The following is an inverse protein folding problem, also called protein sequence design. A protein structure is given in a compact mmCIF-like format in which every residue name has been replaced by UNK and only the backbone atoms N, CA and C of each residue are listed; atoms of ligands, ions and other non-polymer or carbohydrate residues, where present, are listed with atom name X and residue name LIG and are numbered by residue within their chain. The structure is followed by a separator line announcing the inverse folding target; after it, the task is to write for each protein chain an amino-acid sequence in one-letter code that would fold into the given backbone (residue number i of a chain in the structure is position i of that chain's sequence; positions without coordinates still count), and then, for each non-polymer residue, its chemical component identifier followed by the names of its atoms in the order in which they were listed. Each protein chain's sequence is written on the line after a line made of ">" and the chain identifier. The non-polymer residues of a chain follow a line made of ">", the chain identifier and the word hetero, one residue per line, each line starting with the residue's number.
data_IF_376355141618
#
_entry.id   IF_376355141618
#
_cell.length_a   1.000
_cell.length_b   1.000
_cell.length_c   1.000
_cell.angle_alpha   90.00
_cell.angle_beta   90.00
_cell.angle_gamma   90.00
#
_symmetry.space_group_name_H-M   'P 1'
#
loop_
_entity.id
_entity.type
_entity.pdbx_description
1 polymer ?
#
# COMPACT_ATOMS: atom_id res chain seq x y z
N UNK A 1 -3.81 25.00 -8.89
CA UNK A 1 -2.28 24.66 -8.72
C UNK A 1 -1.85 23.86 -9.89
N UNK A 2 -0.79 23.47 -9.99
CA UNK A 2 0.32 22.77 -11.38
C UNK A 2 -0.07 21.45 -10.66
N UNK A 3 -0.06 20.28 -12.06
CA UNK A 3 -0.51 18.93 -12.36
C UNK A 3 0.78 18.35 -11.55
N UNK A 4 1.74 18.62 -11.76
CA UNK A 4 3.36 18.75 -11.30
C UNK A 4 3.60 18.60 -9.90
N UNK A 5 3.17 19.82 -9.13
CA UNK A 5 3.08 20.17 -7.77
C UNK A 5 2.22 18.75 -6.97
N UNK A 6 0.97 19.01 -7.43
CA UNK A 6 -0.01 18.11 -7.29
C UNK A 6 0.44 16.47 -7.25
N UNK A 7 0.98 15.98 -8.24
CA UNK A 7 1.58 14.84 -8.18
C UNK A 7 2.91 14.46 -7.32
N UNK A 8 3.96 15.64 -6.70
CA UNK A 8 4.97 15.74 -5.90
C UNK A 8 4.18 15.76 -4.34
N UNK A 9 3.29 16.27 -3.99
CA UNK A 9 2.39 16.45 -2.61
C UNK A 9 2.00 14.65 -2.89
N UNK A 10 1.06 14.67 -3.51
CA UNK A 10 0.69 13.05 -3.96
C UNK A 10 1.72 11.63 -3.36
N UNK A 11 2.61 11.33 -4.41
CA UNK A 11 3.36 11.19 -3.96
C UNK A 11 4.28 10.43 -3.15
N UNK A 12 4.41 11.83 -2.42
CA UNK A 12 5.39 11.96 -0.96
C UNK A 12 4.56 11.65 -0.10
N UNK A 13 3.14 12.02 0.19
CA UNK A 13 2.50 11.83 1.38
C UNK A 13 2.06 10.22 1.38
N UNK A 14 1.80 9.32 0.03
CA UNK A 14 1.92 8.19 0.03
C UNK A 14 2.82 7.40 0.40
N UNK A 15 4.19 7.73 -0.02
CA UNK A 15 5.65 7.00 0.44
C UNK A 15 5.90 7.03 2.06
N UNK A 16 5.64 8.30 2.20
CA UNK A 16 5.75 7.96 3.33
C UNK A 16 5.01 7.88 4.67
N UNK A 17 3.53 8.03 4.30
CA UNK A 17 2.82 7.20 5.10
C UNK A 17 2.53 5.21 4.92
N UNK A 18 2.23 5.25 3.57
CA UNK A 18 1.82 4.35 2.83
C UNK A 18 2.50 3.11 3.71
N UNK A 19 3.20 2.46 3.62
CA UNK A 19 4.40 1.80 3.61
C UNK A 19 4.08 1.40 4.98
N UNK A 20 4.44 2.91 6.39
CA UNK A 20 3.80 2.16 7.59
C UNK A 20 2.81 1.52 7.63
N UNK A 21 1.27 2.03 6.99
CA UNK A 21 0.30 1.42 7.02
C UNK A 21 -0.24 -0.01 6.97
N UNK A 22 0.79 -0.31 5.75
CA UNK A 22 0.89 -1.92 5.22
C UNK A 22 1.86 -2.43 6.09
N UNK A 23 2.66 -2.27 6.89
CA UNK A 23 3.50 -2.37 7.59
C UNK A 23 2.55 -3.17 8.97
N UNK A 24 2.14 -2.07 9.50
CA UNK A 24 0.94 -2.17 10.58
C UNK A 24 0.03 -3.56 10.58
N UNK A 25 -0.17 -3.32 9.40
CA UNK A 25 -1.15 -3.82 9.01
C UNK A 25 -1.09 -5.58 8.91
N UNK A 26 0.27 -6.36 8.69
CA UNK A 26 1.11 -7.14 8.29
C UNK A 26 1.60 -7.85 9.74
N UNK A 27 1.97 -6.82 10.67
CA UNK A 27 2.63 -7.17 12.34
C UNK A 27 0.91 -7.28 13.01
N UNK A 28 0.15 -6.54 12.53
CA UNK A 28 -1.32 -6.95 13.36
C UNK A 28 -1.66 -8.24 13.36
N UNK A 29 -1.71 -8.63 11.58
CA UNK A 29 -1.86 -10.20 11.50
C UNK A 29 -0.90 -11.45 11.91
N UNK A 30 0.38 -11.36 11.77
CA UNK A 30 1.12 -11.65 12.79
C UNK A 30 0.72 -12.17 14.27
N UNK A 31 0.19 -10.73 14.96
CA UNK A 31 -0.01 -11.21 16.23
C UNK A 31 -1.30 -11.49 16.88
N UNK A 32 -2.01 -11.85 15.46
CA UNK A 32 -3.16 -12.88 15.69
C UNK A 32 -2.73 -14.28 16.44
N UNK A 33 -4.24 -14.70 17.47
CA UNK A 33 -3.52 -15.89 17.62
C UNK A 33 -3.24 -16.94 16.59
N UNK A 34 -2.64 -17.85 16.62
CA UNK A 34 -2.26 -19.00 15.85
C UNK A 34 -0.94 -18.82 15.11
N UNK A 35 -0.68 -17.32 14.98
CA UNK A 35 0.81 -16.96 14.39
C UNK A 35 1.85 -17.71 15.04
N UNK A 36 2.85 -18.43 14.63
CA UNK A 36 4.31 -19.09 14.82
C UNK A 36 5.19 -17.91 14.77
N UNK A 37 5.15 -16.88 13.86
CA UNK A 37 6.00 -15.84 13.77
C UNK A 37 6.23 -14.56 14.30
N UNK A 38 5.38 -14.75 15.63
CA UNK A 38 5.25 -13.67 17.20
C UNK A 38 6.91 -13.67 17.60
N UNK A 39 7.24 -14.34 17.53
CA UNK A 39 8.85 -14.17 18.46
C UNK A 39 9.46 -13.77 17.82
N UNK A 40 9.44 -13.88 16.65
CA UNK A 40 10.92 -13.49 15.55
C UNK A 40 10.38 -12.07 14.99
N UNK A 41 8.65 -11.91 15.11
CA UNK A 41 8.49 -10.40 14.41
C UNK A 41 9.07 -9.84 15.08
N UNK A 42 8.19 -9.97 17.30
CA UNK A 42 8.84 -9.06 17.89
C UNK A 42 9.95 -8.71 18.27
N UNK A 43 10.96 -9.75 18.20
CA UNK A 43 12.25 -9.70 18.33
C UNK A 43 13.04 -8.90 17.13
N UNK A 44 12.81 -8.85 15.90
CA UNK A 44 13.47 -7.65 14.54
C UNK A 44 12.86 -6.76 14.11
N UNK A 45 11.79 -6.33 15.14
CA UNK A 45 10.31 -5.87 14.69
C UNK A 45 10.98 -4.77 13.93
N UNK A 46 12.06 -3.76 14.50
CA UNK A 46 13.11 -2.56 13.70
C UNK A 46 13.21 -2.71 12.36
N UNK A 47 14.03 -3.88 12.30
CA UNK A 47 14.82 -4.46 10.96
C UNK A 47 13.36 -4.72 10.25
N UNK A 48 12.43 -5.41 10.49
CA UNK A 48 11.08 -5.87 9.55
C UNK A 48 10.88 -4.49 9.04
N UNK A 49 10.32 -3.11 9.97
CA UNK A 49 9.78 -2.49 9.79
C UNK A 49 10.70 -1.65 8.59
N UNK A 50 12.17 -1.47 8.51
CA UNK A 50 12.82 -0.89 7.71
C UNK A 50 12.74 -1.58 6.40
N UNK A 51 12.69 -2.66 6.14
CA UNK A 51 12.93 -3.25 4.98
C UNK A 51 11.41 -3.39 4.70
N UNK A 52 10.43 -4.08 5.35
CA UNK A 52 9.19 -3.30 4.43
C UNK A 52 8.69 -2.00 4.06
N UNK A 53 8.97 -0.90 4.57
CA UNK A 53 9.09 0.01 4.18
C UNK A 53 10.14 0.51 3.11
N UNK A 54 10.92 0.00 3.09
CA UNK A 54 12.02 0.34 2.06
C UNK A 54 11.29 -0.52 0.55
N UNK A 55 10.60 -1.41 1.04
CA UNK A 55 10.34 -2.40 -0.25
C UNK A 55 8.63 -1.50 -0.75
N UNK A 56 7.90 -1.19 0.51
CA UNK A 56 6.63 -0.39 -0.20
C UNK A 56 6.83 1.07 -0.79
N UNK A 57 8.01 1.71 -0.11
CA UNK A 57 7.77 2.63 -0.87
C UNK A 57 7.40 3.11 -2.44
N UNK A 58 8.03 2.23 -2.89
CA UNK A 58 7.82 2.09 -4.34
C UNK A 58 6.31 2.64 -5.34
N UNK A 59 5.95 0.94 -4.43
CA UNK A 59 4.25 0.91 -5.23
C UNK A 59 3.63 1.66 -4.43
N UNK A 60 3.67 2.63 -3.00
CA UNK A 60 2.93 3.31 -2.80
C UNK A 60 2.99 5.07 -3.45
N UNK A 61 4.32 5.49 -3.65
CA UNK A 61 4.66 6.81 -4.49
C UNK A 61 4.12 6.14 -5.78
N UNK A 62 4.11 5.21 -6.78
CA UNK A 62 3.20 4.95 -7.71
C UNK A 62 1.98 5.00 -7.87
N UNK A 63 1.19 4.81 -6.65
CA UNK A 63 -0.06 4.99 -6.23
C UNK A 63 -0.56 6.57 -5.82
N UNK A 64 0.18 7.43 -5.26
CA UNK A 64 0.06 8.07 -5.22
C UNK A 64 -0.29 9.10 -6.75
N UNK A 65 1.23 9.01 -7.27
CA UNK A 65 0.92 9.34 -8.63
C UNK A 65 -0.41 8.92 -9.07
N UNK A 66 -1.24 7.52 -9.11
CA UNK A 66 -2.10 7.67 -9.97
C UNK A 66 -2.96 8.22 -9.12
N UNK A 67 -3.13 8.40 -8.40
CA UNK A 67 -3.89 8.84 -7.64
C UNK A 67 -4.05 10.85 -7.67
N UNK A 68 -3.04 11.34 -7.63
CA UNK A 68 -3.30 12.76 -8.09
C UNK A 68 -3.55 12.69 -10.00
N UNK A 69 -3.45 11.71 -10.50
CA UNK A 69 -4.33 11.88 -12.08
C UNK A 69 -5.53 11.63 -11.73
N UNK A 70 -6.09 11.45 -11.14
CA UNK A 70 -7.63 10.85 -11.16
C UNK A 70 -8.48 12.55 -11.25
N UNK A 71 -9.41 11.95 -12.26
CA UNK A 71 -10.43 12.65 -13.06
C UNK A 71 -10.88 13.58 -11.81
N UNK A 72 -11.08 15.21 -11.88
CA UNK A 72 -11.79 15.67 -10.89
C UNK A 72 -13.15 15.23 -10.04
N UNK A 73 -14.31 14.80 -11.60
CA UNK A 73 -15.43 14.32 -11.54
C UNK A 73 -15.43 12.92 -10.52
N UNK A 74 -14.31 12.31 -10.78
CA UNK A 74 -14.63 10.87 -9.92
C UNK A 74 -13.25 11.29 -8.57
N UNK A 75 -12.71 11.99 -8.69
CA UNK A 75 -11.54 12.66 -6.96
C UNK A 75 -12.95 13.17 -5.93
N UNK A 76 -13.76 13.93 -6.67
CA UNK A 76 -15.07 14.62 -5.72
C UNK A 76 -15.64 14.07 -4.63
N UNK A 77 -16.04 12.32 -5.22
CA UNK A 77 -16.66 11.29 -4.48
C UNK A 77 -15.00 10.54 -3.18
N UNK A 78 -15.56 10.42 -2.31
CA UNK A 78 -14.76 9.95 -1.26
C UNK A 78 -14.71 8.25 -1.33
N UNK A 79 -15.79 7.88 -2.20
CA UNK A 79 -16.29 6.15 -2.31
C UNK A 79 -15.13 6.33 -3.77
N UNK A 80 -15.11 6.75 -4.62
CA UNK A 80 -14.10 6.49 -6.12
C UNK A 80 -13.18 6.70 -6.07
N UNK A 81 -12.47 7.51 -4.91
CA UNK A 81 -11.31 7.78 -4.85
C UNK A 81 -10.44 6.63 -3.43
N UNK A 82 -11.04 6.24 -2.91
CA UNK A 82 -10.99 5.12 -1.74
C UNK A 82 -11.13 3.54 -2.97
N UNK A 83 -12.04 3.47 -3.85
CA UNK A 83 -11.94 2.26 -4.18
C UNK A 83 -10.86 2.45 -5.21
N UNK A 84 -10.33 3.69 -6.11
CA UNK A 84 -9.49 3.59 -6.92
C UNK A 84 -8.18 3.19 -6.33
N UNK A 85 -7.77 3.87 -5.23
CA UNK A 85 -6.13 4.01 -4.16
C UNK A 85 -6.36 2.90 -3.68
N UNK A 86 -7.28 2.40 -3.52
CA UNK A 86 -7.60 0.79 -3.20
C UNK A 86 -7.02 -0.45 -4.39
N UNK A 87 -7.68 -0.48 -5.18
CA UNK A 87 -7.90 -1.42 -6.52
C UNK A 87 -6.41 -1.25 -7.04
N UNK A 88 -5.37 0.50 -7.27
CA UNK A 88 -4.32 0.98 -7.78
C UNK A 88 -3.11 -0.03 -7.18
N UNK A 89 -3.17 0.52 -5.47
CA UNK A 89 -2.19 0.12 -4.44
C UNK A 89 -2.33 -1.47 -3.94
N UNK A 90 -3.19 -2.32 -4.60
CA UNK A 90 -3.24 -3.73 -4.56
C UNK A 90 -2.57 -4.33 -5.43
N UNK A 91 -2.59 -3.80 -6.93
CA UNK A 91 -2.43 -4.16 -7.98
C UNK A 91 -0.79 -3.74 -7.90
N UNK A 92 -0.60 -2.06 -7.82
CA UNK A 92 1.15 -2.15 -8.11
C UNK A 92 1.58 -3.26 -7.10
N UNK A 93 1.05 -3.37 -5.63
CA UNK A 93 1.88 -4.27 -4.41
C UNK A 93 2.02 -5.32 -5.08
N UNK A 94 1.08 -6.04 -5.32
CA UNK A 94 1.09 -7.63 -6.29
C UNK A 94 2.40 -7.32 -7.42
N UNK A 95 2.12 -6.72 -8.32
CA UNK A 95 3.09 -6.88 -9.62
C UNK A 95 4.47 -6.29 -8.77
N UNK A 96 4.92 -5.26 -8.06
CA UNK A 96 5.84 -5.10 -7.58
C UNK A 96 6.64 -6.45 -6.33
N UNK A 97 6.13 -6.95 -5.79
CA UNK A 97 6.85 -8.30 -4.96
C UNK A 97 6.71 -9.63 -5.80
N UNK A 98 5.61 -9.79 -7.13
CA UNK A 98 6.06 -10.86 -8.11
C UNK A 98 7.43 -10.36 -8.77
N UNK A 99 7.95 -9.06 -8.99
CA UNK A 99 8.95 -8.90 -9.55
C UNK A 99 10.04 -9.10 -8.85
N UNK A 100 9.99 -8.59 -7.42
CA UNK A 100 11.59 -8.96 -6.60
C UNK A 100 11.28 -10.41 -6.33
N UNK A 101 10.18 -11.08 -5.85
CA UNK A 101 9.94 -12.64 -5.48
C UNK A 101 10.31 -13.65 -6.16
N UNK A 102 9.55 -13.03 -7.22
CA UNK A 102 9.51 -14.32 -8.19
C UNK A 102 7.79 -14.35 -8.23
N UNK A 103 7.54 -14.88 -9.52
CA UNK A 103 5.65 -15.36 -9.71
C UNK A 103 5.73 -16.84 -9.16
N UNK A 104 6.68 -17.45 -8.84
CA UNK A 104 6.77 -18.95 -8.08
C UNK A 104 6.52 -18.47 -6.54
N UNK A 105 7.00 -17.85 -6.17
CA UNK A 105 7.04 -17.36 -4.35
C UNK A 105 5.81 -16.67 -4.17
N UNK A 106 5.41 -15.81 -4.95
CA UNK A 106 3.69 -14.65 -4.72
C UNK A 106 2.87 -15.69 -5.56
N UNK A 107 2.59 -16.27 -6.65
CA UNK A 107 1.30 -16.63 -7.26
C UNK A 107 1.19 -17.88 -7.40
N UNK A 108 2.16 -19.20 -7.45
CA UNK A 108 2.27 -20.16 -7.76
C UNK A 108 2.42 -21.43 -6.76
N UNK A 109 3.29 -20.66 -5.49
CA UNK A 109 3.83 -20.87 -4.09
C UNK A 109 4.17 -22.66 -4.23
N UNK A 110 5.58 -22.70 -4.50
CA UNK A 110 6.08 -24.69 -5.03
C UNK A 110 6.93 -25.03 -3.29
N UNK A 111 6.95 -23.98 -2.88
CA UNK A 111 8.03 -24.30 -1.48
C UNK A 111 7.34 -23.87 -0.30
N UNK A 112 6.45 -22.89 0.28
CA UNK A 112 5.50 -23.40 1.40
C UNK A 112 4.26 -24.05 1.25
N UNK A 113 3.99 -24.20 2.38
CA UNK A 113 2.81 -24.55 2.61
C UNK A 113 1.69 -23.44 3.06
N UNK A 114 1.40 -21.91 2.62
CA UNK A 114 0.66 -21.25 2.46
C UNK A 114 -0.41 -21.30 1.67
N UNK A 115 -1.55 -21.29 2.22
CA UNK A 115 -3.01 -20.94 1.35
C UNK A 115 -3.35 -19.71 0.56
N UNK A 116 -3.74 -19.53 -0.81
CA UNK A 116 -3.88 -18.51 -1.14
C UNK A 116 -4.15 -17.15 -0.53
N UNK A 117 -5.32 -17.33 0.48
CA UNK A 117 -5.37 -16.66 1.35
C UNK A 117 -4.73 -15.79 2.37
N UNK A 118 -3.07 -16.66 2.62
CA UNK A 118 -2.61 -16.22 3.41
C UNK A 118 -1.60 -15.41 2.29
N UNK A 119 -1.21 -15.45 1.06
CA UNK A 119 -0.05 -15.05 0.33
C UNK A 119 -1.46 -13.55 -0.17
N UNK A 120 -2.45 -13.71 0.07
CA UNK A 120 -3.80 -12.30 -0.35
C UNK A 120 -3.14 -11.49 0.64
N UNK A 121 -3.06 -12.10 2.18
CA UNK A 121 -2.56 -11.10 3.25
C UNK A 121 -1.40 -10.67 3.92
N UNK A 122 -0.34 -11.63 2.86
CA UNK A 122 0.76 -10.86 2.50
C UNK A 122 1.01 -9.83 1.36
N UNK A 123 0.74 -10.31 0.15
CA UNK A 123 0.95 -8.73 -0.96
C UNK A 123 -0.20 -8.15 -1.06
N UNK A 124 -1.48 -8.62 -0.82
CA UNK A 124 -2.37 -7.59 -1.81
C UNK A 124 -2.85 -7.38 -0.65
N UNK A 125 -3.57 -7.01 0.96
CA UNK A 125 -3.92 -6.76 1.67
C UNK A 125 -3.28 -5.35 2.53
N UNK A 126 -1.76 -5.45 2.44
CA UNK A 126 -1.25 -4.48 2.80
C UNK A 126 -1.34 -3.35 2.05
N UNK A 127 -1.39 -3.42 0.45
CA UNK A 127 -1.82 -2.74 -0.78
C UNK A 127 -2.96 -2.42 -0.67
N UNK A 128 -3.99 -2.79 -0.25
CA UNK A 128 -5.65 -2.76 -0.06
C UNK A 128 -5.76 -1.60 0.94
N UNK A 129 -5.15 -1.83 1.87
CA UNK A 129 -5.65 -1.01 3.00
C UNK A 129 -4.72 0.33 3.37
N UNK A 130 -3.49 -0.02 2.91
CA UNK A 130 -2.71 1.68 2.95
C UNK A 130 -3.27 2.47 1.00
N UNK A 131 -3.66 1.75 0.35
CA UNK A 131 -4.72 2.54 -0.53
C UNK A 131 -5.90 3.35 0.25
N UNK A 132 -7.07 2.51 0.80
CA UNK A 132 -7.99 3.18 1.07
C UNK A 132 -7.81 3.81 2.42
N UNK A 133 -6.90 3.52 3.23
CA UNK A 133 -6.79 4.80 4.62
C UNK A 133 -5.58 5.93 3.84
N UNK A 134 -5.33 5.66 3.12
CA UNK A 134 -4.43 7.01 1.96
C UNK A 134 -5.28 7.68 1.80
N UNK A 135 -6.03 7.19 0.67
CA UNK A 135 -7.51 8.18 0.23
C UNK A 135 -8.45 8.82 0.97
N UNK A 136 -8.40 8.13 2.83
CA UNK A 136 -8.98 8.78 3.28
C UNK A 136 -8.46 9.86 4.49
N UNK A 137 -7.12 10.07 4.83
CA UNK A 137 -6.29 11.00 5.68
C UNK A 137 -5.84 11.83 4.54
N UNK A 138 -5.29 12.13 3.44
CA UNK A 138 -4.83 12.50 2.23
C UNK A 138 -5.60 14.05 2.30
N UNK A 139 -5.22 15.00 2.53
CA UNK A 139 -5.54 16.81 2.97
C UNK A 139 -6.23 16.85 1.48
N UNK A 140 -7.75 17.61 1.93
CA UNK A 140 -8.54 18.06 0.76
C UNK A 140 -7.25 19.65 -0.25
N UNK A 141 -6.42 19.73 1.07
CA UNK A 141 -5.59 20.89 -0.03
C UNK A 141 -4.92 20.51 -0.98
N UNK A 142 -5.08 19.26 -1.23
CA UNK A 142 -4.22 18.32 -2.47
C UNK A 142 -5.25 18.52 -3.37
N UNK A 143 -6.22 18.17 -2.88
CA UNK A 143 -7.05 17.86 -3.83
C UNK A 143 -8.33 19.16 -4.98
N UNK A 144 -7.95 20.47 -3.97
CA UNK A 144 -8.78 21.52 -4.60
C UNK A 144 -8.26 22.40 -4.86
N UNK A 145 -7.20 22.67 -4.71
CA UNK A 145 -6.05 23.47 -5.13
C UNK A 145 -6.31 24.26 -6.54
N UNK A 146 -7.29 24.03 -7.70
CA UNK A 146 -8.05 24.10 -8.66
C UNK A 146 -8.80 25.10 -8.54
N UNK A 147 -9.31 25.16 -7.19
CA UNK A 147 -10.78 26.03 -6.95
C UNK A 147 -10.59 27.67 -7.12
N UNK A 148 -10.79 28.58 -8.41
CA UNK A 148 -10.63 30.00 -8.65
C UNK A 148 -11.35 30.74 -7.46
#
# INVERSE_FOLDING_TARGET
>A
MTLGYRTLCHAFWFSLIGPIVGFLYIAFVVMLPGSTDKATTASFFPILFFISYALGVLPALLTGIGAACLPVRHYRSTLYRTAFCTILGSVLTLLFFTVVFGVQDVLIGTDRPGSLLHRFNLYVAPGTLSGAIMALITPKGFYFADRP
#
